data_IF_489606235990
#
_entry.id   IF_489606235990
#
_cell.length_a   1.000
_cell.length_b   1.000
_cell.length_c   1.000
_cell.angle_alpha   90.00
_cell.angle_beta   90.00
_cell.angle_gamma   90.00
#
_symmetry.space_group_name_H-M   'P 1'
#
loop_
_entity.id
_entity.type
_entity.pdbx_description
1 polymer ?
#
# COMPACT_ATOMS: atom_id res chain seq x y z
N UNK A 1 19.86 -57.28 4.34
CA UNK A 1 20.41 -57.81 3.27
C UNK A 1 21.95 -58.19 3.17
N UNK A 2 22.14 -58.98 2.46
CA UNK A 2 23.67 -59.21 2.57
C UNK A 2 23.68 -59.86 0.63
N UNK A 3 24.76 -59.41 0.38
CA UNK A 3 25.23 -59.86 -0.63
C UNK A 3 26.04 -61.40 -0.76
N UNK A 4 25.78 -62.29 -1.79
CA UNK A 4 26.65 -63.56 -1.53
C UNK A 4 27.23 -64.13 -2.69
N UNK A 5 26.83 -64.03 -3.94
CA UNK A 5 27.52 -64.37 -4.82
C UNK A 5 26.71 -63.33 -6.06
N UNK A 6 27.64 -62.70 -7.20
CA UNK A 6 27.37 -62.34 -8.29
C UNK A 6 27.55 -63.30 -9.62
N UNK A 7 26.95 -63.58 -10.85
CA UNK A 7 27.01 -64.67 -11.86
C UNK A 7 27.10 -63.10 -12.81
N UNK A 8 27.85 -63.30 -13.74
CA UNK A 8 27.94 -62.43 -14.89
C UNK A 8 28.24 -63.21 -16.02
N UNK A 9 26.32 -63.24 -16.71
CA UNK A 9 26.45 -63.78 -17.97
C UNK A 9 27.07 -63.04 -18.98
N UNK A 10 26.50 -61.57 -19.20
CA UNK A 10 27.51 -60.79 -20.09
C UNK A 10 26.98 -59.30 -18.99
N UNK A 11 28.19 -58.16 -19.47
CA UNK A 11 27.80 -56.96 -18.49
C UNK A 11 28.62 -56.07 -18.89
N UNK A 12 28.68 -55.16 -19.54
CA UNK A 12 30.46 -54.57 -20.14
C UNK A 12 31.66 -55.26 -21.01
N UNK A 13 32.54 -55.61 -19.73
CA UNK A 13 33.77 -56.48 -20.54
C UNK A 13 33.35 -57.29 -19.47
N UNK A 14 32.26 -57.75 -18.74
CA UNK A 14 32.36 -59.32 -18.25
C UNK A 14 31.73 -60.07 -18.83
N UNK A 15 32.37 -61.57 -18.48
CA UNK A 15 31.64 -62.75 -19.61
C UNK A 15 32.14 -63.96 -18.96
N UNK A 16 30.76 -64.44 -18.19
CA UNK A 16 31.33 -65.59 -18.01
C UNK A 16 31.34 -65.57 -16.78
N UNK A 17 31.70 -64.93 -16.16
CA UNK A 17 32.31 -64.56 -14.39
C UNK A 17 31.40 -64.76 -13.18
N UNK A 18 32.30 -65.48 -12.51
CA UNK A 18 31.47 -65.85 -10.84
C UNK A 18 32.42 -64.75 -10.36
N UNK A 19 31.38 -64.39 -8.92
CA UNK A 19 32.08 -63.34 -7.77
C UNK A 19 31.47 -63.94 -6.61
N UNK A 20 32.17 -64.79 -5.52
CA UNK A 20 31.38 -64.90 -4.13
C UNK A 20 32.18 -63.52 -3.35
N UNK A 21 31.09 -63.38 -2.49
CA UNK A 21 31.09 -62.52 -1.84
C UNK A 21 31.19 -62.90 -0.50
N UNK A 22 32.31 -63.13 0.38
CA UNK A 22 32.49 -63.34 2.36
C UNK A 22 31.87 -62.57 2.98
N UNK A 23 31.54 -62.83 4.25
CA UNK A 23 30.78 -61.94 5.53
C UNK A 23 32.13 -61.26 6.00
N UNK A 24 31.80 -59.55 5.94
CA UNK A 24 33.16 -59.02 6.47
C UNK A 24 33.21 -58.33 5.12
N UNK A 25 34.44 -56.87 5.94
CA UNK A 25 35.05 -56.08 4.81
C UNK A 25 35.89 -56.62 3.47
N UNK A 26 35.65 -56.04 2.34
CA UNK A 26 36.25 -57.11 1.27
C UNK A 26 36.86 -56.11 0.23
N UNK A 27 38.18 -56.06 -0.40
CA UNK A 27 39.06 -55.53 -1.03
C UNK A 27 38.86 -55.84 -1.89
N UNK A 28 38.06 -55.10 -3.23
CA UNK A 28 38.28 -55.62 -4.53
C UNK A 28 39.65 -54.64 -5.50
N UNK A 29 40.74 -55.19 -5.19
CA UNK A 29 41.67 -54.22 -6.37
C UNK A 29 42.30 -54.76 -7.63
N UNK A 30 43.20 -54.00 -8.24
CA UNK A 30 43.54 -54.07 -9.92
C UNK A 30 43.73 -53.07 -10.44
N UNK A 31 44.18 -52.81 -12.03
CA UNK A 31 44.54 -52.00 -12.44
C UNK A 31 43.27 -51.05 -13.09
N UNK A 32 43.02 -50.02 -13.27
CA UNK A 32 42.71 -49.31 -13.69
C UNK A 32 41.67 -49.53 -15.83
N UNK A 33 40.35 -49.93 -15.63
CA UNK A 33 39.61 -50.58 -15.98
C UNK A 33 39.44 -51.98 -16.48
N UNK A 34 40.16 -52.26 -14.99
CA UNK A 34 39.81 -54.21 -14.53
C UNK A 34 38.36 -54.55 -14.40
N UNK A 35 37.41 -53.77 -14.40
CA UNK A 35 36.28 -53.69 -14.22
C UNK A 35 35.66 -53.70 -12.99
N UNK A 36 36.18 -52.96 -12.00
CA UNK A 36 35.46 -52.44 -10.49
C UNK A 36 34.17 -52.11 -10.70
N UNK A 37 34.24 -50.63 -10.84
CA UNK A 37 32.84 -49.55 -11.71
C UNK A 37 31.78 -50.72 -12.20
N UNK A 38 32.43 -51.71 -13.14
CA UNK A 38 31.02 -52.35 -13.86
C UNK A 38 30.62 -53.37 -13.29
N UNK A 39 31.55 -54.24 -12.05
CA UNK A 39 30.59 -55.23 -11.68
C UNK A 39 29.81 -54.28 -10.48
N UNK A 40 30.05 -53.10 -10.14
CA UNK A 40 29.35 -52.27 -8.99
C UNK A 40 28.10 -51.75 -9.56
N UNK A 41 28.04 -51.52 -11.27
CA UNK A 41 26.78 -51.13 -12.31
C UNK A 41 26.21 -52.79 -12.37
N UNK A 42 26.69 -53.46 -12.49
CA UNK A 42 25.83 -54.92 -12.61
C UNK A 42 25.26 -55.50 -11.10
N UNK A 43 25.37 -55.16 -10.33
CA UNK A 43 24.67 -55.68 -8.76
C UNK A 43 23.60 -54.48 -8.96
N UNK A 44 23.87 -52.92 -9.20
CA UNK A 44 22.65 -52.14 -9.41
C UNK A 44 21.68 -52.49 -10.05
N UNK A 45 22.28 -52.75 -11.73
CA UNK A 45 21.15 -53.37 -12.28
C UNK A 45 20.33 -54.51 -12.00
N UNK A 46 21.13 -55.41 -11.54
CA UNK A 46 20.08 -56.84 -11.16
C UNK A 46 19.32 -56.21 -10.25
N UNK A 47 19.65 -55.43 -8.94
CA UNK A 47 18.93 -55.04 -8.30
C UNK A 47 17.32 -54.02 -8.29
N UNK A 48 18.11 -52.56 -9.14
CA UNK A 48 16.81 -52.00 -9.42
C UNK A 48 16.22 -51.47 -11.24
N UNK A 49 16.80 -52.76 -12.07
CA UNK A 49 16.88 -52.79 -13.21
C UNK A 49 17.56 -52.02 -13.95
N UNK A 50 18.20 -52.12 -15.20
CA UNK A 50 18.74 -51.56 -15.89
C UNK A 50 18.62 -50.15 -16.38
N UNK A 51 19.54 -49.26 -16.06
CA UNK A 51 19.34 -47.71 -16.58
C UNK A 51 18.68 -47.40 -17.82
N UNK A 52 17.76 -46.76 -18.73
CA UNK A 52 17.43 -46.36 -19.53
C UNK A 52 18.38 -45.79 -20.45
N UNK A 53 18.85 -45.88 -21.62
CA UNK A 53 19.97 -45.28 -22.41
C UNK A 53 19.55 -43.68 -22.43
N UNK A 54 20.48 -43.14 -22.12
CA UNK A 54 20.44 -41.41 -22.50
C UNK A 54 21.74 -40.78 -22.63
N UNK A 55 21.87 -39.99 -23.00
CA UNK A 55 22.88 -39.77 -23.70
C UNK A 55 24.32 -39.13 -22.52
N UNK A 56 24.16 -39.10 -21.25
CA UNK A 56 24.82 -39.19 -20.29
C UNK A 56 25.31 -40.52 -19.42
N UNK A 57 24.80 -41.60 -19.48
CA UNK A 57 24.53 -43.04 -18.96
C UNK A 57 25.78 -43.96 -19.72
N UNK A 58 26.68 -44.46 -19.32
CA UNK A 58 27.74 -45.53 -20.07
C UNK A 58 26.42 -46.80 -20.57
N UNK A 59 26.80 -47.11 -21.73
CA UNK A 59 26.30 -48.35 -22.39
C UNK A 59 26.88 -49.37 -21.60
N UNK A 60 26.59 -50.61 -21.25
CA UNK A 60 27.34 -51.75 -20.36
C UNK A 60 26.87 -53.39 -21.28
N UNK A 61 26.08 -53.31 -22.43
CA UNK A 61 25.36 -53.83 -23.66
C UNK A 61 27.08 -54.77 -24.20
N UNK A 62 27.08 -55.72 -23.93
CA UNK A 62 28.28 -56.92 -24.31
C UNK A 62 28.69 -56.69 -25.74
N UNK A 63 29.35 -56.24 -26.35
CA UNK A 63 30.03 -56.41 -27.27
C UNK A 63 29.98 -57.76 -28.04
N UNK A 64 30.32 -58.80 -27.63
CA UNK A 64 30.01 -60.51 -28.14
C UNK A 64 28.74 -61.07 -28.29
N UNK A 65 27.32 -60.53 -28.03
CA UNK A 65 26.35 -60.96 -28.66
C UNK A 65 25.70 -62.17 -27.15
N UNK A 66 26.70 -61.86 -26.28
CA UNK A 66 25.87 -62.92 -25.07
C UNK A 66 25.31 -62.04 -23.95
N UNK A 67 23.90 -62.86 -23.81
CA UNK A 67 22.77 -62.20 -22.91
C UNK A 67 23.44 -61.54 -21.89
N UNK A 68 22.72 -60.51 -22.23
CA UNK A 68 23.17 -59.07 -21.10
C UNK A 68 22.26 -59.17 -20.27
N UNK A 69 23.00 -59.68 -18.70
CA UNK A 69 22.36 -59.67 -17.67
C UNK A 69 23.34 -60.76 -16.64
N UNK A 70 22.91 -61.47 -15.83
CA UNK A 70 23.42 -62.28 -15.27
C UNK A 70 22.19 -63.02 -13.72
N UNK A 71 22.98 -63.33 -12.72
CA UNK A 71 22.07 -63.67 -11.83
C UNK A 71 23.22 -63.10 -10.11
N UNK A 72 22.02 -62.58 -8.85
CA UNK A 72 22.66 -62.22 -7.91
C UNK A 72 21.89 -62.94 -6.84
N UNK A 73 22.77 -63.82 -5.77
CA UNK A 73 22.41 -64.46 -4.74
C UNK A 73 22.36 -63.28 -3.58
N UNK A 74 21.25 -63.46 -2.92
CA UNK A 74 20.99 -62.70 -1.87
C UNK A 74 20.64 -63.02 -0.73
N UNK A 75 21.36 -62.84 0.85
CA UNK A 75 20.12 -62.83 2.01
C UNK A 75 19.80 -62.09 2.39
N UNK A 76 18.13 -62.31 2.47
CA UNK A 76 17.56 -61.72 2.71
C UNK A 76 16.55 -62.36 4.40
N UNK A 77 17.02 -61.38 5.75
CA UNK A 77 15.83 -61.98 6.24
C UNK A 77 14.09 -61.54 6.34
N UNK A 78 13.21 -62.76 6.65
CA UNK A 78 13.44 -63.74 6.75
C UNK A 78 13.22 -64.69 6.09
N UNK A 79 13.35 -64.73 4.54
CA UNK A 79 13.41 -65.33 3.88
C UNK A 79 14.64 -66.29 3.30
N UNK A 80 15.85 -66.06 3.92
CA UNK A 80 16.94 -66.41 3.81
C UNK A 80 17.72 -66.87 2.10
N UNK A 81 17.81 -67.39 1.45
CA UNK A 81 18.76 -67.43 0.39
C UNK A 81 17.77 -67.13 -0.99
N UNK A 82 17.52 -65.95 -1.48
CA UNK A 82 17.29 -65.36 -2.60
C UNK A 82 18.00 -64.73 -3.38
N UNK A 83 17.84 -65.71 -5.11
CA UNK A 83 18.56 -65.47 -6.59
C UNK A 83 18.03 -64.79 -7.05
N UNK A 84 17.96 -63.30 -7.66
CA UNK A 84 17.60 -62.42 -8.50
C UNK A 84 18.48 -62.29 -9.63
N UNK A 85 17.66 -62.85 -10.73
CA UNK A 85 18.30 -63.23 -12.39
C UNK A 85 17.31 -61.71 -12.76
N UNK A 86 18.13 -61.42 -13.51
CA UNK A 86 17.76 -60.12 -15.08
C UNK A 86 18.44 -60.19 -15.76
N UNK A 87 17.87 -60.52 -17.10
CA UNK A 87 18.20 -60.00 -18.43
C UNK A 87 17.63 -58.75 -19.10
N UNK A 88 18.30 -57.78 -20.09
CA UNK A 88 17.58 -56.84 -20.40
C UNK A 88 16.47 -57.32 -21.96
N UNK A 89 17.42 -58.44 -22.57
CA UNK A 89 15.74 -58.78 -23.59
C UNK A 89 15.23 -60.02 -23.27
N UNK A 90 14.96 -60.23 -21.60
CA UNK A 90 13.83 -60.90 -21.53
C UNK A 90 12.59 -60.31 -20.57
N UNK A 91 11.67 -60.41 -20.98
CA UNK A 91 10.74 -59.66 -19.88
C UNK A 91 10.77 -58.48 -19.82
N UNK A 92 11.07 -57.88 -20.70
CA UNK A 92 11.67 -56.11 -20.99
C UNK A 92 12.33 -55.70 -19.84
N UNK A 93 13.46 -57.01 -19.56
CA UNK A 93 14.38 -56.52 -18.53
C UNK A 93 14.04 -56.57 -16.75
N UNK A 94 12.51 -57.07 -16.79
CA UNK A 94 12.12 -57.76 -15.52
C UNK A 94 12.56 -58.45 -14.82
N UNK A 95 12.90 -58.43 -12.98
CA UNK A 95 13.62 -59.06 -12.61
C UNK A 95 12.79 -60.47 -12.63
N UNK A 96 13.66 -62.05 -12.12
CA UNK A 96 12.68 -63.07 -11.86
C UNK A 96 13.46 -63.41 -10.94
N UNK A 97 12.72 -63.78 -9.34
CA UNK A 97 13.16 -63.78 -8.37
C UNK A 97 12.96 -64.88 -7.48
N UNK A 98 14.07 -66.34 -7.05
CA UNK A 98 13.60 -67.42 -6.78
C UNK A 98 13.86 -67.34 -5.86
N UNK A 99 12.64 -67.71 -4.81
CA UNK A 99 12.95 -67.88 -2.61
C UNK A 99 12.36 -69.24 -3.02
N UNK A 100 13.42 -70.01 -1.49
CA UNK A 100 12.81 -71.21 -1.64
C UNK A 100 12.33 -72.13 -2.69
N UNK A 101 12.70 -71.95 -3.98
CA UNK A 101 12.20 -72.64 -4.79
C UNK A 101 11.20 -72.48 -5.87
N UNK A 102 10.41 -71.45 -5.41
CA UNK A 102 9.32 -70.88 -6.03
C UNK A 102 9.55 -69.61 -6.75
N UNK A 103 9.33 -69.13 -7.78
CA UNK A 103 9.37 -67.96 -8.96
C UNK A 103 8.52 -67.10 -8.62
N UNK A 104 8.95 -66.06 -8.24
CA UNK A 104 7.97 -64.76 -7.61
C UNK A 104 8.69 -63.16 -8.59
N UNK A 105 7.83 -62.21 -8.80
CA UNK A 105 8.14 -60.91 -9.68
C UNK A 105 8.92 -60.23 -9.22
N UNK A 106 8.99 -59.14 -9.91
CA UNK A 106 9.74 -57.72 -9.53
C UNK A 106 8.92 -57.15 -8.54
N UNK A 107 7.57 -56.74 -8.04
CA UNK A 107 7.40 -56.46 -7.20
C UNK A 107 7.79 -57.00 -6.11
N UNK A 108 7.57 -58.44 -5.98
CA UNK A 108 7.68 -58.55 -4.71
C UNK A 108 9.13 -58.38 -4.11
N UNK A 109 10.61 -58.25 -5.17
CA UNK A 109 11.34 -57.48 -4.77
C UNK A 109 11.41 -56.48 -4.11
N UNK A 110 10.94 -55.46 -4.72
CA UNK A 110 10.59 -53.88 -5.26
C UNK A 110 9.81 -53.62 -3.36
N UNK A 111 9.33 -54.79 -3.18
CA UNK A 111 8.91 -54.85 -1.72
C UNK A 111 9.67 -54.77 -0.77
N UNK A 112 10.19 -56.22 -0.89
CA UNK A 112 10.79 -57.06 0.20
C UNK A 112 12.48 -56.15 0.39
N UNK A 113 12.57 -55.32 -0.06
CA UNK A 113 14.00 -54.45 -0.69
C UNK A 113 13.44 -53.04 0.33
N UNK A 114 12.71 -52.87 0.41
CA UNK A 114 12.02 -51.70 1.21
C UNK A 114 12.66 -51.40 2.89
N UNK A 115 13.30 -50.37 3.09
CA UNK A 115 13.42 -48.98 2.33
C UNK A 115 14.32 -48.86 1.30
N UNK A 116 15.11 -49.75 0.91
CA UNK A 116 16.14 -49.48 0.36
C UNK A 116 15.34 -49.37 -1.20
N UNK A 117 15.71 -48.49 -1.99
CA UNK A 117 15.78 -48.20 -3.52
C UNK A 117 16.72 -47.68 -4.15
N UNK A 118 16.50 -47.29 -5.69
CA UNK A 118 17.23 -47.15 -6.78
C UNK A 118 17.86 -45.63 -6.17
N UNK A 119 17.48 -44.69 -6.06
CA UNK A 119 18.02 -43.74 -5.37
C UNK A 119 19.26 -43.42 -4.20
N UNK A 120 18.16 -44.00 -3.08
CA UNK A 120 18.97 -44.45 -1.37
C UNK A 120 20.16 -45.38 -2.07
N UNK A 121 20.58 -46.22 -2.49
CA UNK A 121 21.36 -47.19 -3.31
C UNK A 121 22.55 -46.24 -3.59
N UNK A 122 22.55 -45.35 -4.56
CA UNK A 122 23.33 -44.63 -5.03
C UNK A 122 23.77 -43.66 -3.88
N UNK A 123 22.68 -42.77 -3.38
CA UNK A 123 23.18 -41.30 -2.25
C UNK A 123 23.51 -42.12 -1.08
N UNK A 124 23.20 -42.97 -0.07
CA UNK A 124 23.48 -43.15 0.60
C UNK A 124 24.49 -44.67 1.14
N UNK A 125 24.23 -45.86 0.19
CA UNK A 125 25.04 -46.98 0.36
C UNK A 125 26.79 -46.80 -0.13
N UNK A 126 26.49 -45.78 -0.84
CA UNK A 126 27.33 -46.13 -1.78
C UNK A 126 28.51 -44.84 -1.91
N UNK A 127 29.81 -45.17 -2.14
CA UNK A 127 30.80 -43.62 -2.22
C UNK A 127 31.02 -43.61 -3.50
N UNK A 128 31.48 -43.06 -3.87
CA UNK A 128 32.04 -42.75 -5.22
C UNK A 128 32.74 -41.58 -4.90
N UNK A 129 34.11 -41.76 -6.03
CA UNK A 129 35.02 -40.89 -6.18
C UNK A 129 34.75 -38.89 -6.51
N UNK A 130 33.81 -39.39 -7.21
CA UNK A 130 33.17 -37.93 -7.50
C UNK A 130 32.16 -37.19 -6.29
N UNK A 131 31.63 -38.15 -5.85
CA UNK A 131 30.78 -37.65 -4.71
C UNK A 131 31.90 -37.63 -3.08
N UNK A 132 33.18 -37.98 -3.27
CA UNK A 132 33.98 -37.58 -2.11
C UNK A 132 34.34 -36.03 -2.73
N UNK A 133 34.69 -35.80 -3.78
CA UNK A 133 35.38 -34.64 -4.07
C UNK A 133 34.06 -33.25 -3.99
N UNK A 134 32.96 -33.53 -4.26
CA UNK A 134 31.90 -32.66 -3.75
C UNK A 134 31.52 -32.45 -2.04
N UNK A 135 31.59 -33.42 -1.54
CA UNK A 135 31.78 -33.47 -0.02
C UNK A 135 32.81 -31.99 0.63
N UNK A 136 33.91 -32.45 0.21
CA UNK A 136 35.22 -31.50 0.43
C UNK A 136 34.64 -30.21 0.10
N UNK A 137 33.73 -30.02 -0.40
CA UNK A 137 33.31 -27.86 -1.06
C UNK A 137 31.99 -27.88 -0.31
N UNK A 138 31.45 -28.87 0.50
CA UNK A 138 30.32 -28.15 1.05
C UNK A 138 30.45 -27.18 2.39
N UNK A 139 29.79 -26.58 2.83
CA UNK A 139 29.61 -25.69 3.98
C UNK A 139 29.24 -26.45 4.82
N UNK A 140 29.64 -26.14 6.31
CA UNK A 140 28.66 -27.21 7.23
C UNK A 140 26.61 -27.46 7.41
N UNK A 141 26.44 -26.32 6.96
CA UNK A 141 25.01 -26.14 6.80
C UNK A 141 24.46 -27.33 5.50
N UNK A 142 24.99 -26.78 4.28
CA UNK A 142 25.02 -27.92 3.03
C UNK A 142 25.24 -29.39 3.39
N UNK A 143 26.50 -29.95 4.01
CA UNK A 143 26.67 -30.90 4.61
C UNK A 143 25.56 -31.68 5.49
N UNK A 144 25.29 -30.73 6.24
CA UNK A 144 23.97 -30.76 7.32
C UNK A 144 22.72 -31.59 6.85
N UNK A 145 22.42 -30.90 5.53
CA UNK A 145 21.17 -30.92 4.40
C UNK A 145 21.37 -32.04 3.64
N UNK A 146 22.59 -32.09 3.34
CA UNK A 146 22.78 -33.43 2.53
C UNK A 146 22.60 -34.81 3.61
N UNK A 147 23.22 -34.72 4.84
CA UNK A 147 23.34 -36.08 5.95
C UNK A 147 21.50 -35.96 5.90
N UNK A 148 21.01 -34.98 6.42
CA UNK A 148 19.54 -35.10 6.90
C UNK A 148 18.86 -35.89 5.25
N UNK A 149 19.33 -35.24 3.97
CA UNK A 149 18.55 -36.16 3.13
C UNK A 149 19.02 -36.87 2.51
N UNK A 150 19.61 -37.30 3.37
CA UNK A 150 20.87 -39.30 3.46
C UNK A 150 20.00 -40.19 4.23
N UNK A 151 19.31 -39.41 5.16
CA UNK A 151 19.18 -40.53 6.59
C UNK A 151 17.29 -40.29 6.88
N UNK A 152 16.49 -39.90 5.71
CA UNK A 152 15.37 -39.58 6.25
C UNK A 152 14.49 -40.02 4.76
N UNK A 153 14.08 -41.24 4.08
CA UNK A 153 13.44 -41.38 3.06
C UNK A 153 12.31 -40.36 2.51
N UNK A 154 12.14 -39.20 1.66
CA UNK A 154 11.09 -38.48 1.40
C UNK A 154 11.82 -37.24 2.02
N UNK A 155 12.57 -37.17 2.28
CA UNK A 155 13.33 -35.94 3.24
C UNK A 155 13.58 -34.81 1.92
N UNK A 156 14.35 -35.18 0.78
CA UNK A 156 14.30 -34.62 -0.40
C UNK A 156 13.34 -33.65 -0.96
N UNK A 157 11.65 -34.10 -1.08
CA UNK A 157 11.09 -33.53 -1.11
C UNK A 157 10.54 -32.72 -0.59
N UNK A 158 10.50 -32.89 0.66
CA UNK A 158 10.44 -31.89 2.14
C UNK A 158 10.79 -30.88 1.96
N UNK A 159 12.67 -30.74 1.84
CA UNK A 159 13.97 -29.85 1.38
C UNK A 159 13.52 -29.19 0.17
N UNK A 160 13.02 -29.42 -0.95
CA UNK A 160 12.35 -28.71 -1.80
C UNK A 160 11.36 -28.01 -1.71
N UNK A 161 10.01 -28.57 -0.74
CA UNK A 161 8.90 -27.86 -0.39
C UNK A 161 9.25 -26.38 0.39
N UNK A 162 10.64 -26.56 1.28
CA UNK A 162 10.97 -25.38 2.25
C UNK A 162 11.72 -24.47 1.74
N UNK A 163 12.50 -24.79 0.70
CA UNK A 163 13.00 -23.94 -0.58
C UNK A 163 12.40 -23.19 -1.10
N UNK A 164 10.86 -23.98 -1.91
CA UNK A 164 10.09 -23.04 -2.68
C UNK A 164 9.28 -22.36 -1.61
N UNK A 165 8.95 -22.33 -0.20
CA UNK A 165 8.37 -21.69 0.40
C UNK A 165 9.09 -20.50 0.88
N UNK A 166 10.29 -20.92 1.11
CA UNK A 166 11.18 -19.46 1.48
C UNK A 166 11.77 -18.66 0.20
N UNK A 167 11.56 -19.13 -0.93
CA UNK A 167 11.34 -18.35 -2.42
C UNK A 167 10.33 -17.88 -2.06
N UNK A 168 8.97 -18.07 -1.77
CA UNK A 168 7.58 -17.56 -2.25
C UNK A 168 7.09 -16.36 -0.63
N UNK A 169 8.05 -17.06 0.54
CA UNK A 169 7.79 -15.81 1.16
C UNK A 169 8.52 -14.57 1.12
N UNK A 170 10.48 -14.73 0.52
CA UNK A 170 10.92 -13.98 -0.30
C UNK A 170 10.66 -12.77 -1.46
N UNK A 171 9.40 -13.40 -2.16
CA UNK A 171 8.70 -13.16 -3.15
C UNK A 171 7.72 -12.07 -2.43
N UNK A 172 6.92 -12.39 -1.36
CA UNK A 172 5.71 -11.21 -0.47
C UNK A 172 6.21 -10.18 -0.03
N UNK A 173 7.46 -10.57 1.37
CA UNK A 173 7.96 -9.80 2.30
C UNK A 173 9.79 -10.24 1.81
N UNK A 174 10.52 -8.90 2.26
CA UNK A 174 11.96 -8.56 2.99
C UNK A 174 11.74 -7.54 3.84
N UNK A 175 12.83 -7.55 4.64
CA UNK A 175 13.33 -6.32 5.30
C UNK A 175 13.32 -5.42 4.46
N UNK A 176 14.05 -5.19 3.94
CA UNK A 176 14.88 -4.30 2.64
C UNK A 176 14.19 -4.10 1.37
N UNK A 177 12.82 -5.55 0.77
CA UNK A 177 12.85 -5.47 -0.53
C UNK A 177 11.29 -4.25 -0.95
N UNK A 178 11.86 -2.98 -1.07
CA UNK A 178 10.24 -1.83 -1.17
C UNK A 178 9.48 -2.16 -2.41
N UNK A 179 9.50 -3.08 -3.30
CA UNK A 179 8.44 -3.33 -4.12
C UNK A 179 7.64 -4.25 -4.19
N UNK A 180 7.49 -5.03 -2.85
CA UNK A 180 7.12 -6.52 -3.00
C UNK A 180 5.58 -6.29 -2.58
N UNK A 181 4.61 -7.16 -2.61
CA UNK A 181 3.37 -6.72 -2.27
C UNK A 181 3.10 -6.31 -0.82
N UNK A 182 3.59 -7.10 0.15
CA UNK A 182 3.09 -6.60 1.68
C UNK A 182 3.84 -5.11 2.01
N UNK A 183 5.29 -5.24 1.45
CA UNK A 183 5.69 -3.87 2.11
C UNK A 183 4.94 -2.70 1.29
N UNK A 184 4.50 -3.07 -0.11
CA UNK A 184 3.56 -1.82 -0.41
C UNK A 184 1.92 -1.44 0.20
N UNK A 185 1.31 -2.52 0.40
CA UNK A 185 0.38 -2.77 1.53
C UNK A 185 0.64 -1.89 2.69
N UNK A 186 2.04 -2.04 3.43
CA UNK A 186 1.90 -1.84 4.85
C UNK A 186 2.34 0.29 4.17
N UNK A 187 2.98 0.31 3.29
CA UNK A 187 3.22 1.55 2.99
C UNK A 187 2.17 2.67 2.94
N UNK A 188 1.41 1.75 2.13
CA UNK A 188 -0.20 2.47 2.18
C UNK A 188 -1.06 2.66 3.02
N UNK A 189 -0.79 1.84 4.31
CA UNK A 189 -1.58 1.75 5.45
C UNK A 189 -1.43 2.92 5.97
N UNK A 190 0.10 2.97 6.19
CA UNK A 190 0.27 4.57 6.99
C UNK A 190 0.28 5.52 6.23
N UNK A 191 0.41 5.40 5.15
CA UNK A 191 -0.07 6.68 4.79
C UNK A 191 -1.73 7.38 4.65
N UNK A 192 -2.80 5.87 4.55
CA UNK A 192 -4.14 6.10 5.34
C UNK A 192 -4.11 6.63 6.12
N UNK A 193 -3.60 6.02 7.20
CA UNK A 193 -3.55 6.48 8.72
C UNK A 193 -3.27 7.83 9.18
N UNK A 194 -2.04 8.78 8.24
CA UNK A 194 -1.22 9.79 8.49
C UNK A 194 -2.55 10.59 7.97
N UNK A 195 -3.46 10.11 6.02
CA UNK A 195 -4.55 11.11 5.57
C UNK A 195 -5.69 11.19 6.74
N UNK A 196 -5.95 9.88 7.75
CA UNK A 196 -7.17 10.18 8.38
C UNK A 196 -6.86 10.96 9.77
N UNK A 197 -5.61 10.87 10.23
CA UNK A 197 -5.45 11.21 11.58
C UNK A 197 -4.88 13.07 11.14
N UNK A 198 -4.80 13.59 9.97
CA UNK A 198 -4.68 14.87 9.19
C UNK A 198 -6.09 15.57 9.12
N UNK A 199 -7.17 14.38 8.32
CA UNK A 199 -8.39 15.20 8.38
C UNK A 199 -9.12 14.67 9.83
N UNK A 200 -9.11 14.15 10.85
CA UNK A 200 -9.32 14.42 11.91
C UNK A 200 -8.91 15.50 12.42
N UNK A 201 -7.58 16.35 12.44
CA UNK A 201 -7.25 17.07 13.55
C UNK A 201 -7.96 18.54 12.52
N UNK A 202 -8.38 18.34 11.26
CA UNK A 202 -9.06 19.49 10.16
C UNK A 202 -10.65 19.63 11.22
N UNK A 203 -10.76 18.52 10.77
CA UNK A 203 -12.49 18.65 11.52
C UNK A 203 -12.39 19.00 12.58
N UNK A 204 -11.39 18.57 13.89
CA UNK A 204 -11.53 19.23 15.33
C UNK A 204 -11.23 20.79 14.87
N UNK A 205 -10.48 21.47 14.01
CA UNK A 205 -10.11 22.84 14.23
C UNK A 205 -11.42 23.53 13.41
N UNK A 206 -12.67 22.91 12.63
CA UNK A 206 -13.74 23.60 12.02
C UNK A 206 -14.54 23.90 12.81
N UNK A 207 -14.41 22.57 13.97
CA UNK A 207 -15.91 22.49 14.86
C UNK A 207 -15.21 23.73 15.87
N UNK A 208 -14.27 24.05 16.18
CA UNK A 208 -13.48 24.54 17.19
C UNK A 208 -13.87 26.27 16.52
N UNK A 209 -14.00 26.68 15.30
CA UNK A 209 -14.31 27.49 14.61
C UNK A 209 -15.58 27.68 14.82
N UNK A 210 -16.63 26.98 14.69
CA UNK A 210 -18.35 26.75 14.72
C UNK A 210 -18.16 27.46 16.16
N UNK A 211 -17.24 26.39 17.11
CA UNK A 211 -17.99 27.02 18.21
C UNK A 211 -17.43 28.29 18.77
N UNK A 212 -16.12 29.11 17.92
CA UNK A 212 -15.65 30.86 18.34
C UNK A 212 -17.19 31.40 18.01
N UNK A 213 -17.72 31.21 16.13
CA UNK A 213 -18.63 32.11 15.41
C UNK A 213 -19.70 31.75 16.58
N UNK A 214 -20.50 30.90 17.25
CA UNK A 214 -21.17 30.53 17.83
C UNK A 214 -21.29 31.84 19.25
N UNK A 215 -20.35 32.04 19.94
CA UNK A 215 -20.02 32.26 21.05
C UNK A 215 -20.19 34.06 20.50
N UNK A 216 -19.40 34.21 19.38
CA UNK A 216 -18.90 35.82 18.55
C UNK A 216 -20.50 36.21 18.54
N UNK A 217 -21.76 35.21 18.11
CA UNK A 217 -22.79 35.81 17.67
C UNK A 217 -23.63 36.14 18.59
N UNK A 218 -23.39 35.19 19.66
CA UNK A 218 -24.10 35.56 21.01
C UNK A 218 -23.95 36.94 21.65
N UNK A 219 -22.07 37.42 21.83
CA UNK A 219 -21.87 38.43 21.89
C UNK A 219 -22.12 39.71 21.26
N UNK A 220 -22.33 39.23 19.82
CA UNK A 220 -22.93 40.82 19.14
C UNK A 220 -24.39 40.91 19.50
N UNK A 221 -25.14 40.07 20.00
CA UNK A 221 -26.76 40.36 20.11
C UNK A 221 -26.80 40.84 21.56
N UNK A 222 -25.86 40.68 22.17
CA UNK A 222 -25.55 41.07 23.61
C UNK A 222 -25.46 42.50 23.62
N UNK A 223 -24.44 42.74 22.74
CA UNK A 223 -23.74 44.10 22.59
C UNK A 223 -25.16 44.87 22.00
N UNK A 224 -25.58 44.49 21.14
CA UNK A 224 -26.86 45.13 20.24
C UNK A 224 -27.97 45.59 21.25
N UNK A 225 -28.59 44.53 22.35
CA UNK A 225 -29.28 44.75 23.03
C UNK A 225 -28.66 45.81 24.17
N UNK A 226 -27.40 45.86 24.50
CA UNK A 226 -26.77 47.10 25.19
C UNK A 226 -27.04 48.41 24.76
N UNK A 227 -26.52 48.28 23.44
CA UNK A 227 -26.72 49.48 22.69
C UNK A 227 -28.16 50.06 22.08
N UNK A 228 -29.41 49.06 22.04
CA UNK A 228 -30.92 49.30 22.00
C UNK A 228 -30.82 50.59 23.20
N UNK A 229 -30.64 49.67 24.39
CA UNK A 229 -31.15 50.51 25.64
C UNK A 229 -30.43 51.59 25.89
N UNK A 230 -29.05 51.88 25.67
CA UNK A 230 -28.26 53.05 25.84
C UNK A 230 -28.83 53.89 24.90
N UNK A 231 -29.51 53.68 23.85
CA UNK A 231 -29.90 54.58 22.91
C UNK A 231 -31.07 55.41 22.89
N UNK A 232 -31.74 54.15 23.76
CA UNK A 232 -33.46 54.54 24.08
C UNK A 232 -33.19 55.39 25.59
N UNK A 233 -32.51 55.35 25.87
CA UNK A 233 -31.81 56.28 27.55
C UNK A 233 -31.24 57.65 27.17
N UNK A 234 -30.64 57.66 25.89
CA UNK A 234 -30.08 58.95 24.93
C UNK A 234 -31.56 59.53 24.46
N UNK A 235 -32.27 58.92 23.61
CA UNK A 235 -33.48 59.36 23.49
C UNK A 235 -34.26 60.21 24.20
N UNK A 236 -34.64 59.59 26.09
CA UNK A 236 -35.66 59.94 26.56
C UNK A 236 -34.64 61.02 27.34
N UNK A 237 -33.88 61.27 27.14
CA UNK A 237 -32.47 62.23 28.22
C UNK A 237 -32.89 63.42 27.22
N UNK A 238 -32.66 63.51 25.86
CA UNK A 238 -32.84 64.36 24.78
C UNK A 238 -34.12 64.93 24.91
N UNK A 239 -35.09 64.29 24.79
CA UNK A 239 -36.24 64.52 25.31
C UNK A 239 -36.81 65.76 26.53
N UNK A 240 -36.25 65.05 27.26
CA UNK A 240 -36.20 65.81 29.47
C UNK A 240 -35.69 66.93 28.98
N UNK A 241 -34.48 67.27 27.99
CA UNK A 241 -33.50 68.71 27.80
C UNK A 241 -34.16 69.29 26.76
N UNK A 242 -34.88 68.92 25.74
CA UNK A 242 -35.78 70.06 25.19
C UNK A 242 -37.35 70.21 25.69
N UNK A 243 -37.51 69.90 27.09
CA UNK A 243 -38.38 70.09 27.31
C UNK A 243 -37.96 71.11 28.46
N UNK A 244 -36.88 71.09 28.95
CA UNK A 244 -36.20 71.64 30.29
C UNK A 244 -36.61 73.19 30.19
N UNK A 245 -36.37 73.93 28.57
CA UNK A 245 -37.15 75.48 28.63
C UNK A 245 -38.45 75.28 29.05
N UNK A 246 -39.56 74.55 28.48
CA UNK A 246 -40.56 74.59 29.03
C UNK A 246 -41.19 74.52 30.53
N UNK A 247 -40.24 73.32 31.49
CA UNK A 247 -40.46 72.86 32.91
C UNK A 247 -39.46 74.63 33.38
N UNK A 248 -38.58 75.13 32.89
CA UNK A 248 -37.94 76.54 33.48
C UNK A 248 -39.04 77.80 33.59
N UNK A 249 -39.95 77.66 32.13
CA UNK A 249 -40.85 78.90 32.02
C UNK A 249 -41.85 78.44 32.76
N UNK A 250 -42.19 77.32 33.09
CA UNK A 250 -43.22 76.75 34.44
C UNK A 250 -43.02 76.70 35.59
N UNK A 251 -41.99 76.98 36.08
CA UNK A 251 -41.17 76.88 37.61
C UNK A 251 -40.82 78.84 37.59
N UNK A 252 -40.71 79.33 36.49
CA UNK A 252 -41.03 80.94 36.77
C UNK A 252 -42.24 81.43 36.61
N UNK A 253 -43.90 80.61 36.24
CA UNK A 253 -44.99 80.57 36.68
C UNK A 253 -45.62 79.87 37.93
N UNK A 254 -44.95 80.96 39.08
CA UNK A 254 -45.30 80.78 40.26
C UNK A 254 -46.79 81.55 40.34
N UNK A 255 -47.68 80.77 41.27
CA UNK A 255 -49.11 80.78 40.42
C UNK A 255 -49.97 82.71 40.66
N UNK A 256 -49.99 83.20 39.46
CA UNK A 256 -50.36 83.98 38.75
C UNK A 256 -51.82 84.04 39.40
N UNK A 257 -52.29 84.07 40.78
CA UNK A 257 -53.40 84.99 41.05
C UNK A 257 -54.14 86.19 40.28
N UNK A 258 -54.10 86.11 39.12
CA UNK A 258 -55.28 87.24 37.76
C UNK A 258 -55.87 86.24 37.55
N UNK A 259 -57.20 86.53 37.50
CA UNK A 259 -58.43 86.27 36.65
C UNK A 259 -57.51 86.96 35.46
N UNK A 260 -57.38 85.83 34.05
CA UNK A 260 -57.57 86.70 32.78
C UNK A 260 -58.22 87.20 32.46
N UNK A 261 -58.47 88.76 31.66
CA UNK A 261 -59.46 89.54 31.61
C UNK A 261 -59.75 88.59 30.29
N UNK A 262 -61.52 87.97 29.79
CA UNK A 262 -61.72 87.30 29.10
C UNK A 262 -61.22 87.28 27.29
N UNK A 263 -61.17 88.58 27.58
CA UNK A 263 -61.05 88.97 26.08
C UNK A 263 -59.35 89.12 25.86
N UNK A 264 -58.28 88.88 26.37
CA UNK A 264 -56.96 88.85 26.31
C UNK A 264 -56.74 87.38 26.02
N UNK A 265 -57.88 86.10 26.76
CA UNK A 265 -57.79 84.81 26.79
C UNK A 265 -58.06 84.46 25.39
N UNK A 266 -59.03 85.28 24.88
CA UNK A 266 -59.08 85.02 23.10
C UNK A 266 -58.79 85.60 22.04
N UNK A 267 -57.81 86.85 22.36
CA UNK A 267 -57.02 87.36 21.85
C UNK A 267 -55.49 86.26 21.22
N UNK A 268 -55.75 85.62 23.08
CA UNK A 268 -53.99 84.69 22.29
C UNK A 268 -54.41 83.50 21.88
N UNK A 269 -55.19 82.95 22.21
CA UNK A 269 -55.94 82.28 21.66
C UNK A 269 -56.71 81.87 19.95
N UNK A 270 -56.62 83.14 19.75
CA UNK A 270 -56.72 83.53 18.07
C UNK A 270 -55.53 83.61 17.79
N UNK A 271 -54.64 84.34 18.01
CA UNK A 271 -53.31 84.12 17.63
C UNK A 271 -52.69 82.62 17.72
N UNK A 272 -52.69 82.20 18.47
CA UNK A 272 -51.84 80.88 18.95
C UNK A 272 -52.43 80.05 17.42
N UNK A 273 -53.84 80.17 16.87
CA UNK A 273 -54.81 79.57 16.06
C UNK A 273 -53.86 80.06 14.74
N UNK A 274 -54.16 81.35 14.24
CA UNK A 274 -53.42 81.88 13.46
C UNK A 274 -51.62 81.39 13.33
N UNK A 275 -51.33 81.39 14.28
CA UNK A 275 -49.55 80.41 14.11
C UNK A 275 -49.24 78.90 13.79
N UNK A 276 -50.34 78.25 14.27
CA UNK A 276 -50.51 76.99 14.13
C UNK A 276 -51.18 76.84 12.33
N UNK A 277 -52.00 77.86 12.24
CA UNK A 277 -52.37 77.82 10.74
C UNK A 277 -51.14 78.10 9.72
N UNK A 278 -50.17 79.45 10.33
CA UNK A 278 -49.35 79.89 9.30
C UNK A 278 -47.98 78.79 8.97
N UNK A 279 -47.73 78.15 10.31
CA UNK A 279 -46.96 77.11 10.60
C UNK A 279 -47.08 75.73 9.64
N UNK A 280 -48.22 75.29 9.46
CA UNK A 280 -48.68 74.39 8.33
C UNK A 280 -48.86 74.91 6.97
N UNK A 281 -49.14 76.11 6.64
CA UNK A 281 -48.82 76.84 5.65
C UNK A 281 -47.74 76.57 5.12
N UNK A 282 -46.63 77.33 5.94
CA UNK A 282 -45.13 76.93 5.74
C UNK A 282 -44.75 75.43 5.08
N UNK A 283 -44.82 74.78 6.41
CA UNK A 283 -44.85 73.10 5.79
C UNK A 283 -45.29 72.70 4.23
N UNK A 284 -46.68 73.15 3.85
CA UNK A 284 -47.12 72.72 2.99
C UNK A 284 -46.41 73.54 1.46
N UNK A 285 -46.29 74.55 1.90
CA UNK A 285 -45.44 75.13 1.22
C UNK A 285 -43.10 75.09 0.84
N UNK A 286 -43.41 74.59 1.34
CA UNK A 286 -42.02 73.85 2.17
C UNK A 286 -42.09 72.08 0.64
N UNK A 287 -43.64 71.87 1.37
CA UNK A 287 -43.73 70.48 0.38
C UNK A 287 -43.65 70.12 -0.77
N UNK A 288 -44.60 71.35 -1.43
CA UNK A 288 -44.23 72.06 -2.58
C UNK A 288 -43.21 72.27 -3.09
N UNK A 289 -42.03 72.94 -2.52
CA UNK A 289 -40.92 73.62 -2.83
C UNK A 289 -40.17 72.44 -3.24
N UNK A 290 -39.91 71.21 -2.65
CA UNK A 290 -39.33 69.93 -2.43
C UNK A 290 -40.00 69.74 -3.70
N UNK A 291 -41.41 69.64 -4.37
CA UNK A 291 -41.79 68.64 -5.17
C UNK A 291 -41.70 69.58 -6.76
N UNK A 292 -41.11 70.72 -6.64
CA UNK A 292 -41.16 71.53 -7.74
C UNK A 292 -39.30 71.78 -7.81
N UNK A 293 -38.88 71.47 -6.75
CA UNK A 293 -36.88 71.12 -6.66
C UNK A 293 -37.06 70.42 -7.47
N UNK A 294 -37.80 68.98 -7.26
CA UNK A 294 -37.85 67.42 -8.35
C UNK A 294 -37.69 67.82 -9.95
N UNK A 295 -38.49 69.26 -10.38
CA UNK A 295 -38.58 69.11 -11.41
C UNK A 295 -37.53 69.92 -12.44
N UNK A 296 -36.22 70.10 -11.60
CA UNK A 296 -35.07 70.80 -12.68
C UNK A 296 -33.48 70.32 -11.88
N UNK A 297 -33.50 69.13 -12.40
CA UNK A 297 -32.23 68.71 -12.51
C UNK A 297 -32.06 68.18 -13.88
N UNK A 298 -31.54 69.04 -15.07
CA UNK A 298 -30.48 68.81 -15.99
C UNK A 298 -30.65 67.47 -16.59
N UNK A 299 -30.73 67.67 -18.17
CA UNK A 299 -30.17 66.81 -18.82
C UNK A 299 -29.02 65.67 -19.42
N UNK A 300 -28.06 65.62 -18.21
CA UNK A 300 -27.05 64.91 -17.68
C UNK A 300 -27.66 64.05 -16.79
N UNK A 301 -28.76 63.66 -16.51
CA UNK A 301 -29.27 62.99 -15.66
C UNK A 301 -29.91 61.83 -16.02
N UNK A 302 -30.79 62.77 -17.21
CA UNK A 302 -31.25 61.75 -18.21
C UNK A 302 -30.40 60.96 -19.02
N UNK A 303 -29.12 61.41 -19.24
CA UNK A 303 -28.25 60.78 -20.29
C UNK A 303 -27.52 59.52 -18.92
N UNK A 304 -27.62 60.01 -17.92
CA UNK A 304 -26.96 58.84 -16.92
C UNK A 304 -28.51 57.93 -16.99
N UNK A 305 -29.56 58.11 -17.13
CA UNK A 305 -30.37 57.38 -16.79
C UNK A 305 -30.84 56.54 -18.44
N UNK A 306 -30.70 57.07 -19.42
CA UNK A 306 -30.73 56.08 -20.87
C UNK A 306 -29.65 55.62 -20.81
N UNK A 307 -28.31 55.65 -20.72
CA UNK A 307 -27.09 54.68 -20.30
C UNK A 307 -26.95 53.91 -19.21
N UNK A 308 -27.72 54.18 -18.10
CA UNK A 308 -27.53 53.53 -16.89
C UNK A 308 -26.66 51.99 -17.07
N UNK A 309 -27.46 51.28 -17.30
CA UNK A 309 -26.69 49.96 -17.87
C UNK A 309 -25.73 49.84 -18.42
N UNK A 310 -25.44 50.21 -19.30
CA UNK A 310 -24.06 50.40 -19.86
C UNK A 310 -22.91 50.65 -19.33
N UNK A 311 -23.00 51.84 -18.61
CA UNK A 311 -22.59 52.79 -17.38
C UNK A 311 -21.51 51.90 -16.15
N UNK A 312 -22.96 51.30 -15.72
CA UNK A 312 -22.92 50.11 -14.29
C UNK A 312 -22.04 48.83 -15.26
N UNK A 313 -22.47 48.43 -15.96
CA UNK A 313 -21.57 47.16 -16.82
C UNK A 313 -20.33 47.18 -16.83
N UNK A 314 -19.96 48.61 -17.29
CA UNK A 314 -18.54 49.03 -17.66
C UNK A 314 -17.69 49.27 -16.17
N UNK A 315 -18.55 50.14 -15.26
CA UNK A 315 -17.73 50.25 -13.41
C UNK A 315 -17.61 49.14 -12.90
N UNK A 316 -18.69 47.97 -13.26
CA UNK A 316 -18.57 46.58 -13.03
C UNK A 316 -17.31 45.63 -13.63
N UNK A 317 -16.96 46.03 -14.41
CA UNK A 317 -15.91 45.54 -15.26
C UNK A 317 -14.42 46.08 -15.06
N UNK A 318 -14.93 47.22 -14.37
CA UNK A 318 -13.61 48.11 -14.14
C UNK A 318 -13.36 47.61 -12.67
N UNK A 319 -13.98 47.28 -11.72
CA UNK A 319 -13.82 46.66 -10.81
C UNK A 319 -13.13 44.84 -10.62
N UNK A 320 -14.19 44.68 -11.73
CA UNK A 320 -13.04 43.13 -12.03
C UNK A 320 -12.02 43.31 -13.04
N UNK A 321 -11.41 43.97 -13.40
CA UNK A 321 -10.09 43.98 -13.87
C UNK A 321 -9.35 44.37 -12.77
N UNK A 322 -9.52 45.28 -11.52
CA UNK A 322 -9.04 45.93 -10.71
C UNK A 322 -8.61 44.42 -9.86
N UNK A 323 -9.69 43.67 -9.62
CA UNK A 323 -9.46 41.99 -9.05
C UNK A 323 -8.62 41.34 -9.30
N UNK A 324 -8.39 41.30 -10.52
CA UNK A 324 -7.90 40.50 -12.18
C UNK A 324 -5.86 40.93 -11.47
N UNK A 325 -6.19 42.63 -11.46
CA UNK A 325 -4.88 43.18 -11.21
C UNK A 325 -4.04 42.61 -9.68
N UNK A 326 -4.74 42.50 -9.05
CA UNK A 326 -4.69 42.19 -7.25
C UNK A 326 -4.59 40.84 -7.38
N UNK A 327 -5.27 39.63 -8.18
CA UNK A 327 -4.87 38.45 -8.18
C UNK A 327 -3.32 37.84 -9.16
N UNK A 328 -3.50 38.97 -10.02
CA UNK A 328 -1.98 38.63 -10.39
C UNK A 328 -1.04 39.04 -9.95
N UNK A 329 -1.00 40.00 -9.13
CA UNK A 329 0.11 40.55 -8.20
C UNK A 329 -0.04 39.37 -6.78
N UNK A 330 -1.06 39.15 -5.81
CA UNK A 330 -0.89 37.90 -5.32
C UNK A 330 -0.16 36.53 -5.85
N UNK A 331 -0.34 36.43 -7.08
CA UNK A 331 0.23 35.06 -7.65
C UNK A 331 2.01 35.05 -8.23
N UNK A 332 1.99 36.63 -8.45
CA UNK A 332 3.36 36.53 -8.67
C UNK A 332 4.56 36.69 -7.56
N UNK A 333 3.56 37.00 -6.06
CA UNK A 333 4.08 36.95 -5.08
C UNK A 333 4.44 35.88 -4.55
N UNK A 334 3.37 34.62 -4.45
CA UNK A 334 3.44 33.83 -4.37
C UNK A 334 3.96 32.73 -5.29
N UNK A 335 4.37 32.67 -6.50
CA UNK A 335 5.54 32.24 -7.24
C UNK A 335 6.88 32.47 -6.84
N UNK A 336 7.34 33.98 -6.59
CA UNK A 336 8.67 34.17 -5.98
C UNK A 336 9.11 33.38 -4.65
N UNK A 337 8.16 33.66 -3.86
CA UNK A 337 8.33 32.95 -2.81
C UNK A 337 8.85 31.22 -3.01
N UNK A 338 7.67 30.62 -3.81
CA UNK A 338 7.79 29.47 -3.93
C UNK A 338 9.42 29.22 -4.77
N UNK A 339 9.62 29.93 -5.80
CA UNK A 339 10.84 29.96 -6.41
C UNK A 339 12.43 29.84 -5.37
N UNK A 340 12.05 31.27 -4.38
CA UNK A 340 13.50 31.56 -3.31
C UNK A 340 13.02 30.54 -2.08
N UNK A 341 11.83 29.13 -2.34
CA UNK A 341 11.79 28.29 -0.75
C UNK A 341 12.44 27.08 -2.14
N UNK A 342 12.14 27.00 -3.32
CA UNK A 342 12.74 25.92 -3.86
C UNK A 342 14.16 26.22 -3.73
N UNK A 343 14.66 26.85 -4.56
CA UNK A 343 16.62 27.22 -4.96
C UNK A 343 16.78 27.31 -3.21
N UNK A 344 16.43 27.36 -2.10
CA UNK A 344 17.07 27.30 -0.75
C UNK A 344 16.92 25.46 -0.32
N UNK A 345 16.34 25.02 -0.88
CA UNK A 345 16.11 23.48 -1.07
C UNK A 345 17.03 22.61 -1.69
N UNK A 346 17.25 23.25 -2.89
CA UNK A 346 17.99 22.38 -4.29
C UNK A 346 19.16 23.08 -3.46
N UNK A 347 19.69 24.09 -3.24
CA UNK A 347 21.05 24.04 -2.23
C UNK A 347 21.70 23.03 -0.73
N UNK A 348 20.26 23.54 0.13
CA UNK A 348 19.96 22.18 1.37
C UNK A 348 20.60 20.64 0.73
N UNK A 349 19.85 20.45 -0.51
CA UNK A 349 19.73 19.01 -0.68
C UNK A 349 20.84 18.38 -2.15
N UNK A 350 21.49 19.23 -2.36
CA UNK A 350 22.76 19.60 -3.83
C UNK A 350 22.10 18.52 -4.91
N UNK A 351 20.94 19.20 -5.36
CA UNK A 351 20.30 18.80 -6.76
C UNK A 351 20.83 18.96 -7.80
N UNK A 352 20.88 18.51 -8.88
CA UNK A 352 22.06 18.81 -10.18
C UNK A 352 20.78 19.02 -11.28
N UNK A 353 20.69 19.56 -11.95
CA UNK A 353 19.45 19.96 -13.30
C UNK A 353 18.90 18.97 -14.37
N UNK A 354 19.78 17.74 -14.37
CA UNK A 354 19.12 16.50 -14.83
C UNK A 354 18.55 15.28 -14.36
N UNK A 355 18.03 15.77 -13.36
CA UNK A 355 17.10 14.91 -12.29
C UNK A 355 15.85 15.47 -11.28
N UNK A 356 15.32 15.96 -12.25
CA UNK A 356 14.19 16.60 -11.29
C UNK A 356 12.90 15.63 -10.59
N UNK A 357 12.49 16.40 -9.55
CA UNK A 357 10.99 15.42 -9.19
C UNK A 357 9.76 15.33 -9.96
N UNK A 358 9.80 14.34 -10.43
CA UNK A 358 8.86 14.09 -11.29
C UNK A 358 7.20 13.92 -10.76
N UNK A 359 6.60 15.00 -11.36
CA UNK A 359 5.18 15.99 -10.92
C UNK A 359 4.20 15.03 -12.15
N UNK A 360 3.47 14.07 -11.47
CA UNK A 360 2.40 13.16 -11.81
C UNK A 360 1.02 14.19 -12.43
N UNK A 361 0.59 14.32 -13.62
CA UNK A 361 -0.36 15.32 -14.45
C UNK A 361 -1.70 15.02 -13.43
N UNK A 362 -2.52 16.20 -13.80
CA UNK A 362 -3.81 16.67 -13.24
C UNK A 362 -5.17 16.01 -13.72
N UNK A 363 -5.88 15.63 -12.50
CA UNK A 363 -7.67 14.98 -13.00
C UNK A 363 -7.95 16.39 -11.71
N UNK A 364 -8.64 17.21 -12.50
CA UNK A 364 -9.65 18.54 -12.65
C UNK A 364 -9.79 19.42 -11.09
#
# INVERSE_FOLDING_TARGET
>A
MRILKAEITGFGKYHEQSFAFHPKNQLLFGHNEIGKSTLYQFIAAILFGFSKKTAKKKDYTPKNGAAYGGKLWLALEPFGEVIVERYRQVDRGRAKVHVAGQTVDEQWLAQHLQPLNRALFFDVFTFQQEQLTQIDKLEENELHQALISLGISGSQKMLQQVAQYETTNQQQYKPRGQKLPLNQALKQLEKLQKTIAEKESEESRIQQQYQQIAQLQEQIQDLRHQYQALNDAYQENQQQLSHWGLYEEWQQMAPADTLADPQQVQAIKQFYQQYQQLTEEIRKKEAELDQLEQGKESDKYFFYLDHEHQINHLLQQQVTMARLADREAAANQQETVAITELNRLIEKRQWSRKSPPLVTASIH
#
